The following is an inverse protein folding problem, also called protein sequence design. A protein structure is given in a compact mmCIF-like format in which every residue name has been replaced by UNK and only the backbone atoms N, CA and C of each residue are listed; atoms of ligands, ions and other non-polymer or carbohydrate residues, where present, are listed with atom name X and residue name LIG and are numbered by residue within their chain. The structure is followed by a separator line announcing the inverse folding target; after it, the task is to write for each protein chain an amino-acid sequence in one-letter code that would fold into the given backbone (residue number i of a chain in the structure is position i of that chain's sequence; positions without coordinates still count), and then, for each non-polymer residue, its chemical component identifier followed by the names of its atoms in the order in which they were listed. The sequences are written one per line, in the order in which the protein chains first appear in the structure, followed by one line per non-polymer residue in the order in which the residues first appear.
data_IF_823001338017
#
_entry.id   IF_823001338017
#
_cell.length_a   1.000
_cell.length_b   1.000
_cell.length_c   1.000
_cell.angle_alpha   90.00
_cell.angle_beta   90.00
_cell.angle_gamma   90.00
#
_symmetry.space_group_name_H-M   'P 1'
#
loop_
_entity.id
_entity.type
_entity.pdbx_description
1 polymer ?
#
# COMPACT_ATOMS: atom_id res chain seq x y z
N UNK A 1 11.42 20.60 1.17
CA UNK A 1 11.52 19.79 2.54
C UNK A 1 11.22 18.60 1.78
N UNK A 2 10.72 18.29 1.31
CA UNK A 2 10.92 16.54 -0.16
C UNK A 2 12.04 15.93 -0.29
N UNK A 3 12.59 17.10 -0.72
CA UNK A 3 14.27 16.89 -1.81
C UNK A 3 14.96 16.49 -0.39
N UNK A 4 14.98 17.39 0.65
CA UNK A 4 16.11 16.60 1.90
C UNK A 4 15.92 15.34 2.52
N UNK A 5 14.29 15.10 2.93
CA UNK A 5 14.61 13.74 3.49
C UNK A 5 14.53 12.45 2.57
N UNK A 6 14.55 12.76 1.48
CA UNK A 6 14.69 12.07 0.24
C UNK A 6 16.62 11.57 0.32
N UNK A 7 17.37 12.59 0.09
CA UNK A 7 18.75 12.50 0.59
C UNK A 7 19.51 11.36 2.00
N UNK A 8 18.37 11.77 2.84
CA UNK A 8 19.07 11.16 3.91
C UNK A 8 18.46 10.30 4.14
N UNK A 9 17.53 9.37 3.75
CA UNK A 9 16.94 7.81 3.57
C UNK A 9 18.02 7.12 2.08
N UNK A 10 18.98 8.16 1.20
CA UNK A 10 19.65 7.37 0.92
C UNK A 10 21.07 7.19 0.96
N UNK A 11 21.30 8.21 2.51
CA UNK A 11 22.60 8.19 2.74
C UNK A 11 22.70 7.35 3.82
N UNK A 12 21.16 6.99 4.40
CA UNK A 12 20.99 5.87 5.57
C UNK A 12 21.00 4.44 4.69
N UNK A 13 20.39 4.02 3.42
CA UNK A 13 20.46 2.88 2.98
C UNK A 13 22.20 2.58 2.39
N UNK A 14 22.39 3.40 2.25
CA UNK A 14 24.00 3.41 1.64
C UNK A 14 24.84 3.12 2.98
N UNK A 15 25.06 3.45 3.90
CA UNK A 15 26.01 3.34 5.53
C UNK A 15 25.47 2.25 5.67
N UNK A 16 23.94 1.65 5.82
CA UNK A 16 23.76 -0.02 5.94
C UNK A 16 24.15 -0.95 5.00
N UNK A 17 24.74 -0.75 3.66
CA UNK A 17 25.14 -1.58 2.67
C UNK A 17 26.56 -1.66 2.93
N UNK A 18 27.24 -0.38 3.25
CA UNK A 18 28.88 -0.51 3.81
C UNK A 18 29.03 -1.38 5.12
N UNK A 19 28.06 -0.46 6.12
CA UNK A 19 28.00 -1.64 7.19
C UNK A 19 28.08 -3.01 7.42
N UNK A 20 27.37 -3.48 6.55
CA UNK A 20 27.10 -5.41 6.53
C UNK A 20 28.36 -5.66 5.29
N UNK A 21 28.39 -5.18 4.44
CA UNK A 21 29.47 -5.51 3.04
C UNK A 21 30.93 -5.46 3.33
N UNK A 22 31.29 -4.52 4.67
CA UNK A 22 32.84 -4.83 5.08
C UNK A 22 33.27 -5.81 5.21
N UNK A 23 32.42 -6.15 6.84
CA UNK A 23 33.06 -7.54 7.21
C UNK A 23 32.74 -8.69 6.76
N UNK A 24 31.33 -8.86 5.65
CA UNK A 24 31.25 -9.69 4.95
C UNK A 24 32.64 -9.94 3.82
N UNK A 25 32.74 -9.34 3.25
CA UNK A 25 33.90 -9.40 2.31
C UNK A 25 35.41 -9.82 3.13
N UNK A 26 36.04 -9.29 4.38
CA UNK A 26 36.60 -9.95 5.01
C UNK A 26 36.94 -11.52 5.59
N UNK A 27 35.48 -11.42 5.73
CA UNK A 27 35.44 -12.88 6.33
C UNK A 27 35.41 -13.82 4.93
N UNK A 28 34.86 -13.16 3.49
CA UNK A 28 35.07 -14.04 2.33
C UNK A 28 36.06 -14.30 1.69
N UNK A 29 36.72 -13.22 1.97
CA UNK A 29 38.65 -13.02 1.72
C UNK A 29 39.11 -13.98 2.61
N UNK A 30 39.12 -14.32 4.09
CA UNK A 30 39.92 -14.99 5.26
C UNK A 30 39.52 -16.09 4.89
N UNK A 31 38.49 -16.96 4.23
CA UNK A 31 37.91 -18.59 3.72
C UNK A 31 39.05 -18.24 2.92
N UNK A 32 38.85 -17.71 1.47
CA UNK A 32 39.21 -18.07 0.55
C UNK A 32 40.56 -18.03 0.32
N UNK A 33 41.36 -17.13 0.62
CA UNK A 33 43.11 -17.05 1.43
C UNK A 33 43.46 -18.34 1.84
N UNK A 34 42.91 -19.22 3.04
CA UNK A 34 42.85 -20.29 3.63
C UNK A 34 42.79 -21.12 2.74
N UNK A 35 41.67 -21.03 2.20
CA UNK A 35 41.24 -22.39 1.29
C UNK A 35 42.69 -22.29 0.17
N UNK A 36 42.88 -21.15 -0.71
CA UNK A 36 44.15 -21.26 -1.19
C UNK A 36 45.35 -21.53 -0.63
N UNK A 37 45.40 -21.13 0.90
CA UNK A 37 46.75 -21.61 1.22
C UNK A 37 46.83 -23.30 1.60
N UNK A 38 45.47 -23.66 1.88
CA UNK A 38 45.72 -25.13 2.57
C UNK A 38 45.56 -25.84 0.78
N UNK A 39 45.04 -25.73 -0.12
CA UNK A 39 45.41 -26.49 -1.21
C UNK A 39 46.96 -25.97 -1.92
N UNK A 40 47.50 -25.14 -1.78
CA UNK A 40 48.37 -24.47 -2.34
C UNK A 40 49.68 -25.88 -1.77
N UNK A 41 49.90 -25.34 -0.07
CA UNK A 41 50.43 -26.14 0.98
C UNK A 41 50.28 -27.86 0.85
N UNK A 42 49.06 -28.53 0.16
CA UNK A 42 48.81 -29.71 -0.02
C UNK A 42 49.21 -30.19 -1.29
N UNK A 43 49.40 -29.62 -1.93
CA UNK A 43 50.08 -29.69 -3.21
C UNK A 43 51.66 -30.15 -4.03
N UNK A 44 51.72 -29.00 -2.88
CA UNK A 44 53.75 -28.74 -2.48
C UNK A 44 54.12 -29.98 -1.57
N UNK A 45 53.42 -30.19 -0.56
CA UNK A 45 53.74 -31.04 -0.02
C UNK A 45 53.47 -32.53 -0.50
N UNK A 46 52.52 -33.00 -1.41
CA UNK A 46 52.17 -34.21 -2.17
C UNK A 46 53.41 -34.37 -2.84
N UNK A 47 53.90 -33.24 -3.82
CA UNK A 47 55.13 -33.29 -4.57
C UNK A 47 56.12 -33.00 -3.93
N UNK A 48 56.47 -32.50 -2.30
CA UNK A 48 57.88 -32.85 -2.21
C UNK A 48 57.68 -34.39 -1.53
N UNK A 49 56.73 -35.11 -1.13
CA UNK A 49 57.13 -36.44 -1.01
C UNK A 49 57.43 -37.44 -2.38
N UNK A 50 56.41 -37.26 -3.43
CA UNK A 50 56.95 -37.99 -4.94
C UNK A 50 58.42 -37.36 -4.95
N UNK A 51 58.72 -36.31 -5.12
CA UNK A 51 60.19 -35.79 -5.27
C UNK A 51 61.13 -36.72 -4.10
N UNK A 52 60.94 -37.22 -3.45
CA UNK A 52 61.78 -37.54 -2.20
C UNK A 52 62.16 -39.15 -2.49
N UNK A 53 60.47 -39.90 -2.56
CA UNK A 53 60.64 -41.04 -2.85
C UNK A 53 61.23 -41.51 -4.49
N UNK A 54 61.01 -40.81 -5.22
CA UNK A 54 61.45 -40.75 -7.05
C UNK A 54 63.29 -40.56 -6.63
N UNK A 55 63.68 -39.63 -5.84
CA UNK A 55 65.41 -39.80 -5.57
C UNK A 55 65.92 -40.65 -5.17
N UNK A 56 65.18 -41.18 -3.76
CA UNK A 56 65.66 -42.64 -3.07
C UNK A 56 65.11 -43.95 -4.69
N UNK A 57 64.70 -44.01 -5.04
CA UNK A 57 64.68 -45.10 -6.03
C UNK A 57 65.42 -44.81 -7.72
N UNK A 58 65.93 -44.00 -7.42
CA UNK A 58 66.87 -43.43 -8.82
C UNK A 58 68.22 -43.74 -8.30
N UNK A 59 68.52 -43.91 -6.42
CA UNK A 59 69.76 -44.21 -6.29
C UNK A 59 69.70 -45.63 -5.87
N UNK A 60 68.77 -46.52 -6.11
CA UNK A 60 68.97 -48.08 -6.16
C UNK A 60 68.85 -48.86 -7.15
N UNK A 61 68.31 -47.77 -7.92
CA UNK A 61 67.93 -48.74 -9.26
C UNK A 61 68.38 -47.59 -10.85
N UNK A 62 69.91 -47.29 -10.83
CA UNK A 62 69.98 -46.53 -11.83
C UNK A 62 69.86 -46.82 -13.35
N UNK A 63 69.58 -47.85 -13.78
CA UNK A 63 69.06 -48.57 -15.13
C UNK A 63 68.09 -48.19 -16.03
N UNK A 64 67.05 -47.52 -15.14
CA UNK A 64 66.05 -47.02 -15.69
C UNK A 64 65.55 -45.71 -16.19
N UNK A 65 65.49 -45.94 -17.37
CA UNK A 65 65.46 -44.25 -17.87
C UNK A 65 64.07 -43.49 -17.47
N UNK A 66 63.13 -44.20 -17.04
CA UNK A 66 61.83 -44.10 -16.90
C UNK A 66 61.93 -43.22 -15.35
N UNK A 67 62.74 -43.64 -14.65
CA UNK A 67 62.94 -42.86 -13.23
C UNK A 67 63.31 -41.83 -13.68
N UNK A 68 64.39 -41.70 -14.14
CA UNK A 68 65.15 -40.37 -14.23
C UNK A 68 64.45 -39.71 -14.61
N UNK A 69 63.78 -39.70 -15.80
CA UNK A 69 62.55 -38.77 -16.03
C UNK A 69 61.53 -38.25 -15.66
N UNK A 70 60.82 -38.73 -14.59
CA UNK A 70 60.13 -38.77 -13.44
C UNK A 70 60.90 -37.76 -12.66
N UNK A 71 61.78 -38.35 -12.12
CA UNK A 71 62.99 -37.08 -11.10
C UNK A 71 62.89 -35.77 -11.63
N UNK A 72 63.30 -35.85 -12.93
CA UNK A 72 63.48 -34.51 -13.61
C UNK A 72 62.32 -33.93 -13.68
N UNK A 73 61.34 -34.51 -13.96
CA UNK A 73 60.11 -34.34 -14.31
C UNK A 73 59.69 -33.35 -12.82
N UNK A 74 59.42 -33.96 -11.92
CA UNK A 74 59.07 -33.72 -10.43
C UNK A 74 59.65 -32.38 -10.11
N UNK A 75 61.37 -32.24 -10.47
CA UNK A 75 62.21 -31.11 -10.22
C UNK A 75 62.06 -29.55 -10.55
N UNK A 76 61.70 -30.07 -11.88
CA UNK A 76 61.50 -29.30 -12.57
C UNK A 76 60.11 -28.69 -12.22
N UNK A 77 58.89 -29.62 -11.64
CA UNK A 77 56.93 -29.31 -11.42
C UNK A 77 57.53 -28.08 -10.09
N UNK A 78 58.60 -29.11 -9.38
CA UNK A 78 58.18 -27.86 -7.84
C UNK A 78 59.19 -26.63 -8.08
N UNK A 79 59.99 -26.44 -9.15
CA UNK A 79 60.71 -25.00 -9.54
C UNK A 79 59.26 -24.06 -10.48
N UNK A 80 58.55 -24.17 -11.20
CA UNK A 80 57.48 -24.46 -11.72
C UNK A 80 56.24 -24.00 -10.55
N UNK A 81 56.04 -24.41 -9.98
CA UNK A 81 54.98 -24.98 -8.58
C UNK A 81 55.14 -23.28 -7.96
N UNK A 82 56.62 -22.61 -7.86
CA UNK A 82 56.62 -21.27 -7.16
C UNK A 82 56.33 -20.21 -7.90
N UNK A 83 56.97 -20.59 -9.14
CA UNK A 83 57.19 -19.36 -10.24
C UNK A 83 55.36 -18.76 -11.37
N UNK A 84 54.75 -20.33 -11.44
CA UNK A 84 53.51 -19.98 -12.12
C UNK A 84 52.34 -20.33 -11.56
N UNK A 85 52.43 -21.63 -10.63
CA UNK A 85 51.14 -22.27 -10.43
C UNK A 85 50.90 -21.31 -8.62
N UNK A 86 51.94 -21.27 -8.12
CA UNK A 86 51.62 -20.31 -6.58
C UNK A 86 50.92 -18.84 -7.16
N UNK A 87 51.35 -17.76 -8.34
CA UNK A 87 50.57 -16.60 -8.57
C UNK A 87 49.56 -16.75 -9.43
N UNK A 88 49.49 -17.54 -10.05
CA UNK A 88 48.01 -17.87 -10.69
C UNK A 88 47.24 -18.36 -10.13
N UNK A 89 47.32 -19.33 -9.13
CA UNK A 89 46.31 -19.53 -7.92
C UNK A 89 45.94 -18.04 -7.46
N UNK A 90 46.33 -17.76 -6.83
CA UNK A 90 46.06 -16.32 -6.18
C UNK A 90 45.54 -15.51 -6.70
N UNK A 91 46.17 -15.13 -8.16
CA UNK A 91 45.16 -14.26 -8.84
C UNK A 91 43.69 -14.78 -8.68
N UNK A 92 43.94 -15.97 -9.18
CA UNK A 92 42.41 -16.69 -9.29
C UNK A 92 41.51 -16.80 -8.09
N UNK A 93 42.08 -16.77 -6.57
CA UNK A 93 41.45 -16.57 -5.72
C UNK A 93 41.09 -15.26 -5.40
N UNK A 94 41.86 -14.61 -5.52
CA UNK A 94 41.64 -12.63 -5.59
C UNK A 94 40.49 -12.24 -6.60
N UNK A 95 40.47 -12.78 -7.75
CA UNK A 95 39.29 -12.50 -8.77
C UNK A 95 38.36 -13.26 -8.20
N UNK A 96 38.07 -14.79 -7.80
CA UNK A 96 36.94 -15.23 -6.95
C UNK A 96 36.04 -14.16 -5.39
N UNK A 97 36.88 -13.74 -4.78
CA UNK A 97 36.80 -12.98 -3.94
C UNK A 97 36.16 -11.75 -4.21
N UNK A 98 36.26 -10.70 -4.94
CA UNK A 98 35.70 -9.99 -5.87
C UNK A 98 34.63 -9.88 -6.63
N UNK A 99 34.58 -11.29 -7.05
CA UNK A 99 33.46 -11.73 -7.92
C UNK A 99 32.00 -11.67 -6.98
N UNK A 100 32.52 -12.53 -5.61
CA UNK A 100 31.75 -13.13 -5.01
C UNK A 100 31.27 -11.62 -3.70
N UNK A 101 31.69 -10.73 -3.50
CA UNK A 101 31.61 -9.56 -3.42
C UNK A 101 31.00 -8.57 -3.84
N UNK A 102 31.10 -8.40 -5.24
CA UNK A 102 30.19 -8.01 -5.92
C UNK A 102 29.07 -8.40 -6.08
N UNK A 103 28.63 -9.68 -6.48
CA UNK A 103 27.34 -10.88 -6.76
C UNK A 103 26.79 -10.12 -4.85
N UNK A 104 27.36 -10.34 -4.06
CA UNK A 104 26.89 -10.12 -2.89
C UNK A 104 26.24 -8.88 -2.32
N UNK A 105 27.18 -7.46 -2.96
CA UNK A 105 26.54 -6.43 -2.89
C UNK A 105 25.41 -5.93 -3.76
N UNK A 106 25.54 -6.64 -4.65
CA UNK A 106 24.28 -6.65 -6.02
C UNK A 106 23.19 -6.81 -5.57
N UNK A 107 22.96 -8.23 -5.17
CA UNK A 107 22.04 -8.75 -4.41
C UNK A 107 21.42 -8.02 -2.87
N UNK A 108 21.97 -7.62 -2.17
CA UNK A 108 22.15 -6.85 -1.24
C UNK A 108 21.24 -5.69 -1.74
N UNK A 109 21.57 -4.66 -2.41
CA UNK A 109 21.26 -4.04 -2.91
C UNK A 109 20.11 -3.98 -3.44
N UNK A 110 19.78 -4.93 -4.25
CA UNK A 110 18.33 -5.24 -5.44
C UNK A 110 17.30 -5.30 -3.98
N UNK A 111 17.69 -6.37 -2.89
CA UNK A 111 16.39 -6.45 -2.04
C UNK A 111 15.86 -5.17 -1.27
N UNK A 112 16.99 -4.70 -0.60
CA UNK A 112 17.01 -3.21 -0.34
C UNK A 112 15.64 -2.52 -1.12
N UNK A 113 16.43 -2.14 -1.98
CA UNK A 113 15.14 -1.16 -3.18
C UNK A 113 13.84 -1.90 -3.41
N UNK A 114 13.88 -3.55 -2.95
CA UNK A 114 12.67 -3.81 -3.32
C UNK A 114 11.93 -4.18 -1.89
N UNK A 115 12.51 -3.99 -0.94
CA UNK A 115 11.51 -3.72 0.87
C UNK A 115 11.57 -2.38 0.58
N UNK A 116 11.88 -1.25 0.41
CA UNK A 116 11.74 -0.23 0.63
C UNK A 116 10.80 0.62 -0.54
N UNK A 117 10.35 0.01 -1.81
CA UNK A 117 9.66 0.04 -2.52
C UNK A 117 8.20 -0.36 -1.91
N UNK A 118 8.33 -1.77 -1.43
CA UNK A 118 6.99 -2.27 -0.80
C UNK A 118 6.19 -1.32 0.44
N UNK A 119 7.50 -1.05 1.34
CA UNK A 119 6.56 0.02 2.46
C UNK A 119 5.90 0.60 2.24
N UNK A 120 6.40 1.70 0.93
CA UNK A 120 5.11 3.16 1.12
C UNK A 120 4.13 2.54 0.26
N UNK A 121 4.00 1.19 -0.52
CA UNK A 121 2.84 1.04 -1.13
C UNK A 121 1.65 0.08 -0.54
N UNK A 122 2.35 0.01 0.46
CA UNK A 122 1.31 -1.09 1.85
C UNK A 122 0.76 0.03 2.54
N UNK A 123 1.43 0.84 3.28
CA UNK A 123 0.79 1.63 4.29
C UNK A 123 0.19 2.46 3.27
N UNK A 124 0.06 3.17 2.21
CA UNK A 124 -0.67 3.98 1.19
C UNK A 124 -2.12 3.17 1.01
N UNK A 125 -2.27 1.71 0.71
CA UNK A 125 -3.16 1.24 0.03
C UNK A 125 -4.35 0.60 1.98
N UNK A 126 -3.04 0.42 2.64
CA UNK A 126 -4.16 0.75 4.37
C UNK A 126 -4.54 1.69 4.49
N UNK A 127 -3.82 2.74 4.23
CA UNK A 127 -4.56 4.22 4.35
C UNK A 127 -5.95 4.98 3.77
N UNK A 128 -5.61 4.51 2.72
CA UNK A 128 -7.17 4.81 1.83
C UNK A 128 -8.32 3.70 2.41
N UNK A 129 -7.68 2.23 2.59
CA UNK A 129 -9.48 1.89 2.99
C UNK A 129 -9.98 2.22 4.48
N UNK A 130 -9.11 2.47 4.74
CA UNK A 130 -9.38 2.84 6.42
C UNK A 130 -10.05 4.61 6.18
N UNK A 131 -9.61 5.19 5.43
CA UNK A 131 -10.39 6.53 5.36
C UNK A 131 -11.42 6.40 4.24
N UNK A 132 -11.75 5.41 3.39
CA UNK A 132 -12.80 5.09 2.98
C UNK A 132 -13.88 4.31 3.58
N UNK A 133 -13.39 3.81 4.17
CA UNK A 133 -14.41 3.11 5.77
C UNK A 133 -14.75 4.30 6.95
N UNK A 134 -13.94 5.14 6.88
CA UNK A 134 -14.37 6.14 8.10
C UNK A 134 -15.34 7.27 7.32
N UNK A 135 -15.15 7.81 6.28
CA UNK A 135 -15.82 8.47 5.65
C UNK A 135 -17.36 7.79 5.62
N UNK A 136 -17.65 6.42 5.24
CA UNK A 136 -19.11 5.72 5.03
C UNK A 136 -19.68 5.76 6.41
N UNK A 137 -18.91 5.63 7.73
CA UNK A 137 -19.14 5.39 9.10
C UNK A 137 -19.73 6.97 9.22
N UNK A 138 -18.69 7.95 8.80
CA UNK A 138 -19.71 9.02 9.16
C UNK A 138 -20.80 9.81 7.93
N UNK A 139 -20.90 8.83 7.12
CA UNK A 139 -22.12 9.67 6.03
C UNK A 139 -23.33 8.53 6.90
N UNK A 140 -23.31 7.37 7.28
CA UNK A 140 -24.17 6.47 8.18
C UNK A 140 -24.51 7.23 9.60
N UNK A 141 -23.32 7.86 10.08
CA UNK A 141 -24.41 8.92 11.41
C UNK A 141 -24.83 10.20 10.95
N UNK A 142 -24.25 10.82 10.17
CA UNK A 142 -25.12 12.15 9.37
C UNK A 142 -26.77 11.36 9.08
N UNK A 143 -26.27 10.85 8.23
CA UNK A 143 -28.24 10.31 8.16
C UNK A 143 -28.88 9.76 8.97
N UNK A 144 -28.38 9.00 10.37
CA UNK A 144 -28.90 8.83 11.35
C UNK A 144 -28.94 10.08 12.54
N UNK A 145 -28.09 11.48 12.37
CA UNK A 145 -28.25 12.28 13.22
C UNK A 145 -29.72 13.58 12.11
N UNK A 146 -29.84 13.24 11.07
CA UNK A 146 -31.44 13.62 10.28
C UNK A 146 -32.21 13.58 10.73
N UNK A 147 -32.48 12.24 10.93
CA UNK A 147 -34.10 11.58 11.63
C UNK A 147 -33.44 11.79 12.90
N UNK A 148 -32.90 11.87 13.54
CA UNK A 148 -33.08 12.00 15.42
C UNK A 148 -33.45 13.50 15.37
N UNK A 149 -32.79 14.59 14.46
CA UNK A 149 -33.50 15.72 14.33
C UNK A 149 -35.17 15.99 14.03
N UNK A 150 -35.29 15.58 13.32
CA UNK A 150 -36.53 15.43 12.98
C UNK A 150 -37.89 14.63 13.80
N UNK A 151 -36.79 13.60 14.70
CA UNK A 151 -38.12 13.06 15.53
C UNK A 151 -37.85 14.36 16.71
N UNK A 152 -36.53 14.81 17.30
CA UNK A 152 -36.67 15.74 18.09
C UNK A 152 -37.82 16.56 18.08
N UNK A 153 -37.65 17.41 17.10
CA UNK A 153 -38.31 18.71 16.67
C UNK A 153 -40.41 18.35 16.25
N UNK A 154 -40.05 17.39 15.70
CA UNK A 154 -41.51 16.83 14.67
C UNK A 154 -41.96 15.91 15.14
N UNK A 155 -41.47 14.49 15.95
CA UNK A 155 -41.76 13.32 16.65
C UNK A 155 -42.60 12.68 15.15
N UNK A 156 -41.58 12.42 14.23
CA UNK A 156 -41.96 11.99 12.51
C UNK A 156 -41.82 10.51 12.90
N UNK A 157 -40.61 9.67 13.34
CA UNK A 157 -41.25 8.51 13.61
C UNK A 157 -41.99 8.17 14.58
N UNK A 158 -42.66 8.65 15.51
CA UNK A 158 -43.44 8.63 16.33
C UNK A 158 -44.87 8.75 15.37
N UNK A 159 -44.74 9.33 14.50
CA UNK A 159 -46.40 9.65 13.46
C UNK A 159 -46.31 8.21 12.78
N UNK A 160 -45.11 8.32 12.05
CA UNK A 160 -45.07 6.90 10.80
C UNK A 160 -45.29 5.31 11.99
N UNK A 161 -45.02 5.62 13.14
CA UNK A 161 -45.28 4.19 13.68
C UNK A 161 -46.56 4.03 14.40
N UNK A 162 -47.22 5.19 14.46
CA UNK A 162 -48.59 5.34 14.56
C UNK A 162 -49.72 4.64 13.97
N UNK A 163 -51.03 3.79 14.29
CA UNK A 163 -52.33 3.20 13.57
C UNK A 163 -52.91 4.07 12.98
N UNK A 164 -53.37 4.49 12.01
CA UNK A 164 -54.08 5.71 11.42
C UNK A 164 -55.59 5.15 11.52
N UNK A 165 -55.72 3.77 11.21
CA UNK A 165 -57.13 3.08 11.22
C UNK A 165 -58.03 3.52 11.94
N UNK A 166 -57.77 3.94 13.08
CA UNK A 166 -58.99 4.03 14.01
C UNK A 166 -59.17 5.52 14.55
N UNK A 167 -58.65 6.79 13.72
CA UNK A 167 -59.14 7.64 13.54
C UNK A 167 -59.82 8.27 11.95
N UNK A 168 -60.63 9.51 12.75
CA UNK A 168 -60.91 9.94 11.63
C UNK A 168 -59.84 11.39 10.64
N UNK A 169 -60.42 11.41 9.44
CA UNK A 169 -60.31 12.69 8.92
C UNK A 169 -59.44 13.97 9.70
N UNK A 170 -60.48 14.20 10.57
CA UNK A 170 -60.46 15.64 11.51
C UNK A 170 -59.27 15.24 12.61
N UNK A 171 -59.25 14.08 13.09
CA UNK A 171 -58.76 13.61 14.21
C UNK A 171 -57.43 14.20 13.96
N UNK A 172 -56.80 13.37 12.44
CA UNK A 172 -55.75 12.92 11.71
C UNK A 172 -55.09 14.35 11.13
N UNK A 173 -56.07 15.20 10.65
CA UNK A 173 -55.52 16.87 10.08
C UNK A 173 -55.11 17.14 11.45
N UNK A 174 -55.89 17.20 13.05
CA UNK A 174 -55.32 17.59 13.47
C UNK A 174 -54.23 17.71 14.40
N UNK A 175 -53.91 16.53 14.26
CA UNK A 175 -52.50 16.03 14.86
C UNK A 175 -51.20 15.90 14.21
N UNK A 176 -51.84 16.22 12.50
CA UNK A 176 -50.65 16.19 11.14
C UNK A 176 -50.33 17.68 11.23
N UNK A 177 -51.09 18.68 10.89
CA UNK A 177 -50.29 20.16 10.92
C UNK A 177 -49.29 20.51 11.79
N UNK A 178 -49.25 20.12 13.10
CA UNK A 178 -48.27 20.05 14.15
C UNK A 178 -46.89 19.64 13.55
N UNK A 179 -47.30 18.40 13.52
CA UNK A 179 -46.03 17.48 13.00
C UNK A 179 -45.28 18.10 11.65
N UNK A 180 -46.65 18.57 10.70
CA UNK A 180 -45.85 19.08 9.03
C UNK A 180 -45.07 20.40 9.63
N UNK A 181 -45.76 21.17 10.51
CA UNK A 181 -45.16 22.26 10.63
C UNK A 181 -43.69 22.58 11.65
N UNK A 182 -43.61 21.27 12.44
CA UNK A 182 -42.72 21.60 12.98
C UNK A 182 -41.16 20.64 12.03
N UNK A 183 -41.50 19.58 11.59
CA UNK A 183 -40.81 19.13 10.64
C UNK A 183 -40.31 20.25 9.38
N UNK A 184 -41.18 20.84 8.34
CA UNK A 184 -41.18 22.13 7.62
C UNK A 184 -40.01 22.73 8.57
N UNK A 185 -39.86 23.28 9.58
CA UNK A 185 -39.63 24.41 10.14
C UNK A 185 -38.01 23.62 10.05
N UNK A 186 -37.82 22.74 10.50
CA UNK A 186 -36.52 22.13 11.14
C UNK A 186 -35.59 21.87 9.31
N UNK A 187 -36.62 21.36 8.47
CA UNK A 187 -35.85 21.58 7.43
C UNK A 187 -35.75 22.68 6.61
N UNK A 188 -36.35 23.61 7.15
CA UNK A 188 -36.09 24.91 6.52
C UNK A 188 -34.92 25.57 7.03
N UNK A 189 -35.13 25.17 8.42
CA UNK A 189 -33.66 25.74 9.16
C UNK A 189 -32.44 25.15 8.87
N UNK A 190 -32.51 24.02 8.63
CA UNK A 190 -30.81 23.42 8.13
C UNK A 190 -31.05 22.90 6.50
N UNK A 191 -31.55 23.20 6.35
CA UNK A 191 -31.55 22.71 4.99
C UNK A 191 -31.72 23.85 3.56
N UNK A 192 -32.70 24.62 4.15
CA UNK A 192 -33.29 25.82 2.81
C UNK A 192 -33.41 25.37 1.99
N UNK A 193 -34.41 24.24 1.51
CA UNK A 193 -34.74 23.90 0.51
C UNK A 193 -35.31 24.57 -0.51
N UNK A 194 -35.03 24.66 -1.84
CA UNK A 194 -35.06 25.85 -3.27
C UNK A 194 -35.57 24.91 -4.16
N UNK A 195 -36.02 25.03 -4.71
CA UNK A 195 -36.61 24.51 -6.38
C UNK A 195 -35.24 24.22 -7.37
N UNK A 196 -35.20 23.25 -8.22
CA UNK A 196 -34.16 23.19 -8.81
C UNK A 196 -34.50 23.62 -10.23
N UNK A 197 -35.42 23.91 -9.95
CA UNK A 197 -36.17 24.56 -11.55
C UNK A 197 -36.75 25.91 -10.79
N UNK A 198 -36.92 27.06 -12.09
CA UNK A 198 -37.26 28.15 -11.26
C UNK A 198 -38.69 28.22 -11.98
N UNK A 199 -38.93 27.51 -13.01
CA UNK A 199 -40.65 27.65 -13.74
C UNK A 199 -41.51 26.28 -13.13
N UNK A 200 -42.56 26.94 -12.52
CA UNK A 200 -43.41 25.89 -12.17
C UNK A 200 -43.98 24.71 -12.53
N UNK A 201 -44.78 24.28 -11.64
CA UNK A 201 -45.30 23.19 -12.24
C UNK A 201 -46.17 22.93 -12.99
N UNK A 202 -46.32 22.62 -14.08
CA UNK A 202 -47.25 22.49 -15.16
C UNK A 202 -46.61 23.49 -16.56
N UNK A 203 -45.71 24.08 -16.07
CA UNK A 203 -44.89 25.20 -17.67
C UNK A 203 -44.73 24.28 -18.38
N UNK A 204 -44.54 24.98 -19.67
CA UNK A 204 -43.60 24.43 -20.51
C UNK A 204 -42.36 24.94 -20.74
N UNK A 205 -40.97 23.87 -20.60
CA UNK A 205 -39.95 24.41 -20.49
C UNK A 205 -39.21 23.50 -21.82
N UNK A 206 -38.04 24.52 -22.48
CA UNK A 206 -36.90 23.48 -23.10
C UNK A 206 -35.85 23.22 -22.66
N UNK A 207 -35.58 22.08 -22.72
CA UNK A 207 -34.14 21.40 -22.14
C UNK A 207 -32.74 21.38 -23.34
N UNK A 208 -32.10 22.04 -23.03
CA UNK A 208 -30.77 22.35 -23.83
C UNK A 208 -30.11 21.08 -23.84
N UNK A 209 -29.31 20.95 -25.24
CA UNK A 209 -28.47 20.00 -24.91
C UNK A 209 -27.40 19.48 -23.62
N UNK A 210 -26.98 21.09 -22.91
CA UNK A 210 -26.12 20.83 -21.54
C UNK A 210 -26.76 20.77 -20.58
N UNK A 211 -27.88 20.23 -20.39
CA UNK A 211 -28.19 19.85 -18.97
C UNK A 211 -27.87 18.79 -18.18
N UNK A 212 -28.16 19.30 -16.90
CA UNK A 212 -27.45 18.62 -16.31
C UNK A 212 -28.57 17.24 -15.71
N UNK A 213 -27.57 15.82 -15.81
CA UNK A 213 -28.40 14.67 -15.67
C UNK A 213 -28.50 14.27 -14.42
N UNK A 214 -27.84 15.10 -13.66
CA UNK A 214 -28.27 14.64 -11.77
C UNK A 214 -29.09 15.87 -11.43
N UNK A 215 -29.50 16.96 -11.99
CA UNK A 215 -30.92 17.60 -11.67
C UNK A 215 -31.98 17.70 -12.28
N UNK A 216 -31.76 17.00 -13.48
CA UNK A 216 -33.02 16.75 -14.48
C UNK A 216 -33.44 15.77 -14.97
N UNK A 217 -34.64 14.94 -14.29
CA UNK A 217 -34.86 13.85 -14.88
C UNK A 217 -36.28 13.61 -16.38
N UNK A 218 -35.93 13.33 -16.79
CA UNK A 218 -36.70 13.59 -18.31
C UNK A 218 -37.22 12.26 -17.94
N UNK A 219 -38.57 12.45 -18.42
CA UNK A 219 -39.70 11.24 -18.04
C UNK A 219 -40.91 11.23 -19.45
N UNK A 220 -40.82 10.15 -19.68
CA UNK A 220 -41.65 10.17 -21.21
C UNK A 220 -40.84 9.43 -22.31
N UNK A 221 -41.79 9.69 -23.55
CA UNK A 221 -40.72 9.23 -24.74
C UNK A 221 -39.34 10.15 -25.19
N UNK A 222 -38.24 10.00 -24.40
CA UNK A 222 -37.18 10.34 -24.82
C UNK A 222 -36.41 10.31 -26.08
N UNK A 223 -36.64 9.95 -26.93
CA UNK A 223 -36.21 9.59 -28.07
C UNK A 223 -35.77 11.09 -28.95
N UNK A 224 -34.54 10.93 -29.70
CA UNK A 224 -33.86 11.93 -30.49
C UNK A 224 -32.78 12.94 -29.90
N UNK A 225 -31.86 13.62 -30.43
CA UNK A 225 -31.07 14.68 -29.19
C UNK A 225 -31.75 15.80 -29.24
N UNK A 226 -30.97 16.39 -28.06
CA UNK A 226 -32.41 18.07 -27.72
C UNK A 226 -31.75 18.96 -28.84
N UNK A 227 -32.69 20.33 -28.00
CA UNK A 227 -33.43 20.34 -27.39
C UNK A 227 -34.67 19.45 -27.04
N UNK A 228 -35.07 18.61 -25.85
CA UNK A 228 -36.28 18.48 -25.71
C UNK A 228 -37.79 19.15 -25.31
N UNK A 229 -38.46 19.21 -25.61
CA UNK A 229 -39.57 20.23 -25.60
C UNK A 229 -40.36 19.43 -24.28
N UNK A 230 -40.30 19.44 -22.93
CA UNK A 230 -41.69 19.07 -22.27
C UNK A 230 -42.01 19.76 -20.84
N UNK A 231 -42.86 19.35 -20.24
CA UNK A 231 -44.30 20.08 -18.82
C UNK A 231 -43.24 19.78 -17.52
N UNK A 232 -43.23 20.45 -16.77
CA UNK A 232 -42.54 20.74 -15.49
C UNK A 232 -43.29 19.97 -14.56
N UNK A 233 -42.84 18.36 -14.36
CA UNK A 233 -43.84 17.87 -13.70
C UNK A 233 -43.85 17.71 -12.36
N UNK A 234 -42.75 18.15 -11.71
CA UNK A 234 -41.97 18.12 -10.39
C UNK A 234 -40.85 19.55 -10.32
N UNK A 235 -40.58 20.42 -9.54
CA UNK A 235 -39.37 21.03 -9.73
C UNK A 235 -38.16 20.92 -9.02
N UNK A 236 -38.52 19.17 -8.84
CA UNK A 236 -37.58 19.10 -7.68
C UNK A 236 -36.83 19.84 -6.51
N UNK A 237 -36.23 19.13 -6.07
CA UNK A 237 -35.78 20.17 -4.32
C UNK A 237 -34.01 20.04 -4.25
N UNK A 238 -33.85 21.43 -4.31
CA UNK A 238 -31.81 21.76 -3.88
C UNK A 238 -32.03 22.30 -2.37
N UNK A 239 -30.77 21.97 -1.90
CA UNK A 239 -30.50 22.23 -0.56
C UNK A 239 -29.54 23.79 -0.71
N UNK A 240 -29.79 24.54 -0.22
CA UNK A 240 -29.34 25.84 -0.16
C UNK A 240 -27.87 26.09 0.43
N UNK A 241 -27.85 25.26 2.02
CA UNK A 241 -27.12 25.17 2.55
C UNK A 241 -27.63 23.52 3.50
N UNK A 242 -26.42 23.84 4.41
CA UNK A 242 -26.56 22.05 5.31
C UNK A 242 -25.39 22.81 6.02
N UNK A 243 -26.44 23.11 7.82
CA UNK A 243 -26.54 23.82 8.77
C UNK A 243 -26.34 22.82 9.91
N UNK A 244 -26.15 21.54 10.09
CA UNK A 244 -26.20 20.54 10.89
C UNK A 244 -25.67 20.89 12.45
N UNK A 245 -26.70 20.52 13.44
CA UNK A 245 -25.79 20.73 14.63
C UNK A 245 -24.33 19.51 14.51
N UNK A 246 -23.74 20.41 15.34
CA UNK A 246 -22.75 19.12 15.46
C UNK A 246 -23.22 17.88 16.39
N UNK A 247 -22.40 16.65 15.94
CA UNK A 247 -22.42 14.92 16.61
C UNK A 247 -21.44 15.31 17.46
N UNK A 248 -22.02 15.02 18.75
CA UNK A 248 -21.33 15.08 19.83
C UNK A 248 -20.90 14.00 20.01
N UNK A 249 -19.51 13.58 20.19
CA UNK A 249 -19.24 12.08 19.92
C UNK A 249 -19.41 11.25 21.65
N UNK A 250 -20.24 11.42 21.93
CA UNK A 250 -20.54 11.11 23.64
C UNK A 250 -21.89 9.53 23.52
N UNK A 251 -22.69 10.08 22.62
CA UNK A 251 -23.64 9.29 22.60
C UNK A 251 -23.59 8.53 21.12
N UNK A 252 -24.33 6.83 21.59
CA UNK A 252 -24.12 6.33 20.28
C UNK A 252 -24.86 6.65 19.31
N UNK A 253 -24.20 6.62 18.13
CA UNK A 253 -24.43 7.17 16.77
C UNK A 253 -25.97 6.38 16.78
N UNK A 254 -26.18 4.95 16.99
CA UNK A 254 -27.45 4.15 16.67
C UNK A 254 -28.36 4.66 17.18
N UNK A 255 -28.85 5.07 18.26
CA UNK A 255 -29.73 5.83 19.14
C UNK A 255 -30.07 6.98 18.58
N UNK A 256 -31.45 6.56 17.42
CA UNK A 256 -31.86 7.67 17.46
C UNK A 256 -32.77 9.10 17.85
N UNK A 257 -33.26 8.33 19.51
CA UNK A 257 -34.39 9.16 20.36
C UNK A 257 -33.92 8.02 21.69
N UNK A 258 -33.23 8.97 22.86
CA UNK A 258 -33.36 8.06 24.00
C UNK A 258 -34.61 8.13 24.43
N UNK A 259 -34.79 6.88 24.80
CA UNK A 259 -36.02 6.74 26.25
C UNK A 259 -36.29 7.31 26.95
N UNK A 260 -37.20 8.01 27.24
CA UNK A 260 -37.47 8.98 28.81
C UNK A 260 -38.07 8.10 29.80
N UNK A 261 -37.53 8.00 30.76
CA UNK A 261 -38.20 7.33 31.59
C UNK A 261 -38.26 8.58 33.09
N UNK A 262 -39.48 8.46 33.46
CA UNK A 262 -39.71 8.85 34.73
C UNK A 262 -39.30 8.41 35.77
N UNK A 263 -38.81 8.95 36.61
CA UNK A 263 -38.66 8.08 37.87
C UNK A 263 -38.94 8.90 39.36
N UNK A 264 -39.77 7.35 39.93
CA UNK A 264 -40.74 8.22 41.17
C UNK A 264 -39.99 7.82 42.42
#
# INVERSE_FOLDING_TARGET
MHAFFKDERRNIAMEHVKAFSRPVAVWVGFFNLLTCLLVLGGIYWILQIVSAELRGLMQTAPAAPQIARLAQWSGTALKFFWTALAPAALLFFIFLTFLTWAILRSVFKRRLRVAAAQRPAAAAAASKEDAARQSGDMNKRIFLHLIAVLQKEGRLLDFFSENLAQYNDSQIGAAVRSIHENCKKAIDKYLSPKAVLDQNEGDEISVSHDFDPNALKLVGNVTGRPPFQGVVRHRGWRALKIDMPMLSGQQDPWIIAPAEIEIR
#
